data_IF_807761423529
#
_entry.id   IF_807761423529
#
_cell.length_a   1.000
_cell.length_b   1.000
_cell.length_c   1.000
_cell.angle_alpha   90.00
_cell.angle_beta   90.00
_cell.angle_gamma   90.00
#
_symmetry.space_group_name_H-M   'P 1'
#
loop_
_entity.id
_entity.type
_entity.pdbx_description
1 polymer ?
#
# COMPACT_ATOMS: atom_id res chain seq x y z
N UNK A 1 35.52 -1.84 -23.22
CA UNK A 1 34.56 -2.69 -23.59
C UNK A 1 34.34 -4.10 -23.68
N UNK A 2 33.68 -4.15 -22.03
CA UNK A 2 33.70 -5.84 -21.34
C UNK A 2 32.57 -6.92 -22.69
N UNK A 3 33.08 -7.83 -23.06
CA UNK A 3 32.55 -8.50 -23.69
C UNK A 3 31.57 -9.18 -22.90
N UNK A 4 30.24 -9.37 -22.93
CA UNK A 4 28.96 -10.10 -22.66
C UNK A 4 29.50 -11.59 -23.26
N UNK A 5 29.61 -12.34 -22.85
CA UNK A 5 30.30 -13.63 -23.30
C UNK A 5 28.79 -14.34 -23.60
N UNK A 6 28.55 -14.59 -24.47
CA UNK A 6 27.49 -15.43 -25.20
C UNK A 6 26.39 -16.33 -24.41
N UNK A 7 27.48 -17.30 -23.32
CA UNK A 7 26.30 -17.75 -22.14
C UNK A 7 26.05 -17.15 -21.33
N UNK A 8 26.13 -15.70 -20.86
CA UNK A 8 25.56 -14.78 -19.69
C UNK A 8 24.47 -14.21 -20.14
N UNK A 9 23.92 -14.37 -21.33
CA UNK A 9 23.11 -13.27 -22.22
C UNK A 9 22.19 -14.79 -22.44
N UNK A 10 22.52 -16.27 -22.74
CA UNK A 10 21.83 -17.15 -23.16
C UNK A 10 21.16 -17.60 -21.33
N UNK A 11 21.78 -17.66 -20.61
CA UNK A 11 21.30 -18.04 -19.50
C UNK A 11 19.88 -16.95 -18.95
N UNK A 12 20.20 -16.19 -19.26
CA UNK A 12 18.88 -14.72 -18.87
C UNK A 12 18.07 -15.23 -19.52
N UNK A 13 18.16 -15.64 -21.20
CA UNK A 13 16.74 -15.65 -21.85
C UNK A 13 16.49 -16.73 -21.80
N UNK A 14 17.09 -18.10 -21.34
CA UNK A 14 16.33 -19.76 -21.09
C UNK A 14 15.73 -18.83 -19.67
N UNK A 15 15.65 -18.48 -18.25
CA UNK A 15 15.23 -17.94 -17.34
C UNK A 15 14.05 -16.91 -17.50
N UNK A 16 14.10 -16.44 -18.51
CA UNK A 16 12.91 -15.05 -18.79
C UNK A 16 11.93 -16.19 -19.41
N UNK A 17 12.28 -17.18 -20.66
CA UNK A 17 11.48 -17.69 -20.86
C UNK A 17 10.86 -19.02 -20.48
N UNK A 18 11.97 -19.71 -19.40
CA UNK A 18 10.67 -20.16 -18.69
C UNK A 18 9.45 -19.68 -17.36
N UNK A 19 10.03 -18.59 -16.89
CA UNK A 19 9.21 -17.55 -16.23
C UNK A 19 8.18 -17.62 -17.13
N UNK A 20 7.87 -17.01 -18.44
CA UNK A 20 7.16 -16.78 -19.62
C UNK A 20 5.91 -17.94 -19.90
N UNK A 21 6.33 -19.42 -19.33
CA UNK A 21 6.33 -19.91 -19.52
C UNK A 21 5.45 -20.60 -18.40
N UNK A 22 5.64 -20.11 -17.43
CA UNK A 22 4.72 -20.67 -16.48
C UNK A 22 3.65 -19.89 -16.22
N UNK A 23 3.53 -18.45 -17.09
CA UNK A 23 2.27 -17.32 -17.08
C UNK A 23 1.02 -18.49 -17.62
N UNK A 24 -0.11 -18.43 -17.03
CA UNK A 24 -0.94 -19.10 -17.93
C UNK A 24 -1.45 -18.08 -18.81
N UNK A 25 -2.09 -18.21 -19.53
CA UNK A 25 -2.90 -16.68 -20.66
C UNK A 25 -1.94 -15.90 -21.41
N UNK A 26 -2.45 -14.47 -21.58
CA UNK A 26 -2.19 -14.10 -22.94
C UNK A 26 -1.19 -12.84 -22.67
N UNK A 27 -0.89 -12.55 -20.87
CA UNK A 27 -0.11 -11.88 -20.20
C UNK A 27 1.36 -12.59 -20.58
N UNK A 28 1.73 -13.38 -21.20
CA UNK A 28 3.24 -14.28 -21.25
C UNK A 28 3.82 -13.28 -21.92
N UNK A 29 2.74 -11.80 -23.00
CA UNK A 29 4.43 -11.60 -23.78
C UNK A 29 4.46 -9.74 -22.79
N UNK A 30 3.70 -9.49 -22.48
CA UNK A 30 3.98 -8.71 -21.04
C UNK A 30 4.65 -8.78 -20.11
N UNK A 31 4.89 -10.36 -19.78
CA UNK A 31 5.57 -10.78 -18.61
C UNK A 31 7.05 -10.71 -19.44
N UNK A 32 7.29 -11.04 -20.28
CA UNK A 32 8.53 -11.15 -21.03
C UNK A 32 9.16 -9.87 -21.32
N UNK A 33 8.33 -9.16 -21.80
CA UNK A 33 8.98 -7.60 -22.09
C UNK A 33 9.23 -6.96 -20.79
N UNK A 34 8.14 -6.83 -19.81
CA UNK A 34 8.48 -6.29 -18.50
C UNK A 34 9.81 -6.58 -18.01
N UNK A 35 10.03 -8.48 -17.94
CA UNK A 35 11.40 -8.67 -17.59
C UNK A 35 12.31 -8.30 -18.30
N UNK A 36 12.55 -7.88 -19.54
CA UNK A 36 13.31 -7.51 -20.25
C UNK A 36 14.06 -6.15 -19.75
N UNK A 37 12.58 -5.00 -19.51
CA UNK A 37 12.57 -3.71 -19.14
C UNK A 37 13.05 -3.72 -18.03
N UNK A 38 13.06 -4.68 -16.80
CA UNK A 38 13.45 -4.17 -15.37
C UNK A 38 15.00 -4.97 -15.52
N UNK A 39 15.33 -6.15 -16.25
CA UNK A 39 16.86 -6.40 -16.39
C UNK A 39 17.35 -5.42 -17.23
N UNK A 40 17.51 -4.79 -18.08
CA UNK A 40 17.94 -3.48 -18.39
C UNK A 40 18.79 -2.33 -17.93
N UNK A 41 17.32 -1.96 -16.78
CA UNK A 41 17.37 -0.69 -16.12
C UNK A 41 18.06 -0.85 -15.14
N UNK A 42 18.48 -2.45 -14.30
CA UNK A 42 18.92 -2.69 -13.57
C UNK A 42 20.39 -3.11 -13.07
N UNK A 43 20.27 -3.62 -14.67
CA UNK A 43 21.48 -4.48 -15.03
C UNK A 43 21.70 -4.74 -16.06
N UNK A 44 22.10 -2.84 -16.24
CA UNK A 44 22.80 -2.45 -18.08
C UNK A 44 24.13 -3.53 -18.19
N UNK A 45 24.48 -3.31 -19.24
CA UNK A 45 25.59 -4.27 -20.10
C UNK A 45 26.36 -3.95 -19.63
N UNK A 46 27.05 -4.81 -18.69
CA UNK A 46 28.56 -4.86 -18.68
C UNK A 46 28.93 -5.82 -17.78
N UNK A 47 29.88 -5.68 -16.36
CA UNK A 47 30.14 -6.23 -15.06
C UNK A 47 28.72 -6.36 -14.44
N UNK A 48 28.17 -5.56 -13.74
CA UNK A 48 27.16 -5.86 -12.97
C UNK A 48 25.94 -6.91 -13.74
N UNK A 49 25.37 -6.85 -15.15
CA UNK A 49 24.73 -7.91 -16.04
C UNK A 49 25.89 -9.19 -15.96
N UNK A 50 26.65 -8.80 -15.76
CA UNK A 50 27.86 -10.01 -15.42
C UNK A 50 27.56 -10.95 -14.70
N UNK A 51 27.70 -10.25 -13.36
CA UNK A 51 27.69 -10.60 -11.67
C UNK A 51 26.50 -11.07 -11.25
N UNK A 52 24.72 -10.56 -12.21
CA UNK A 52 23.42 -10.85 -12.16
C UNK A 52 23.69 -12.03 -12.94
N UNK A 53 23.68 -12.30 -13.70
CA UNK A 53 23.62 -13.13 -14.94
C UNK A 53 24.81 -14.62 -14.04
N UNK A 54 25.65 -14.77 -13.41
CA UNK A 54 26.58 -15.26 -12.78
C UNK A 54 25.95 -15.78 -11.38
N UNK A 55 25.19 -15.03 -10.81
CA UNK A 55 24.63 -15.43 -9.13
C UNK A 55 23.46 -16.32 -9.69
N UNK A 56 22.92 -16.67 -11.02
CA UNK A 56 21.71 -17.91 -11.60
C UNK A 56 22.84 -18.94 -11.60
N UNK A 57 23.82 -19.17 -11.52
CA UNK A 57 24.76 -20.35 -12.21
C UNK A 57 24.70 -21.40 -10.84
N UNK A 58 23.80 -22.52 -11.25
CA UNK A 58 23.97 -23.52 -10.02
C UNK A 58 24.89 -24.36 -10.68
N UNK A 59 26.23 -24.40 -10.64
CA UNK A 59 27.47 -25.20 -10.96
C UNK A 59 27.96 -25.39 -9.52
N UNK A 60 28.04 -24.24 -8.45
CA UNK A 60 28.60 -24.69 -7.33
C UNK A 60 27.42 -24.79 -6.24
N UNK A 61 26.05 -25.50 -6.65
CA UNK A 61 24.98 -25.57 -5.76
C UNK A 61 25.35 -26.62 -5.06
N UNK A 62 25.01 -26.78 -3.69
CA UNK A 62 25.52 -28.38 -2.66
C UNK A 62 24.37 -29.58 -3.20
N UNK A 63 23.23 -28.59 -3.62
CA UNK A 63 21.96 -29.82 -3.84
C UNK A 63 21.59 -29.06 -5.34
N UNK A 64 22.08 -28.95 -6.35
CA UNK A 64 21.74 -28.49 -7.46
C UNK A 64 20.16 -28.83 -8.12
N UNK A 65 19.73 -30.09 -7.82
CA UNK A 65 18.60 -31.17 -7.98
C UNK A 65 18.68 -31.03 -9.67
N UNK A 66 17.44 -31.41 -10.21
CA UNK A 66 17.45 -31.78 -11.80
C UNK A 66 17.23 -30.67 -12.38
N UNK A 67 16.92 -31.17 -13.98
CA UNK A 67 16.95 -30.00 -14.74
C UNK A 67 15.75 -28.86 -14.75
N UNK A 68 14.56 -29.18 -14.03
CA UNK A 68 13.09 -28.65 -13.51
C UNK A 68 13.44 -27.35 -12.42
N UNK A 69 13.93 -28.23 -11.58
CA UNK A 69 14.45 -27.59 -10.29
C UNK A 69 15.43 -26.42 -10.57
N UNK A 70 16.48 -27.04 -11.15
CA UNK A 70 17.67 -25.77 -11.41
C UNK A 70 17.14 -24.71 -12.35
N UNK A 71 15.95 -24.92 -13.23
CA UNK A 71 15.58 -23.50 -14.11
C UNK A 71 14.00 -22.97 -12.71
N UNK A 72 13.64 -23.54 -11.91
CA UNK A 72 13.01 -23.01 -11.15
C UNK A 72 14.08 -21.96 -10.47
N UNK A 73 14.73 -23.05 -9.47
CA UNK A 73 16.15 -22.02 -8.74
C UNK A 73 16.79 -20.98 -9.46
N UNK A 74 16.86 -20.79 -10.47
CA UNK A 74 17.20 -19.68 -11.52
C UNK A 74 16.26 -18.78 -11.35
N UNK A 75 14.88 -19.01 -12.09
CA UNK A 75 13.84 -17.81 -12.00
C UNK A 75 13.41 -17.08 -10.56
N UNK A 76 13.91 -18.31 -9.08
CA UNK A 76 13.56 -17.55 -7.82
C UNK A 76 14.68 -16.25 -7.69
N UNK A 77 16.22 -16.79 -8.28
CA UNK A 77 17.38 -15.67 -7.95
C UNK A 77 17.00 -14.87 -8.87
N UNK A 78 16.69 -14.91 -10.18
CA UNK A 78 15.62 -13.30 -10.96
C UNK A 78 15.36 -12.53 -10.41
N UNK A 79 14.01 -13.15 -10.22
CA UNK A 79 12.85 -12.32 -9.28
C UNK A 79 13.37 -11.95 -8.65
N UNK A 80 14.24 -12.77 -7.19
CA UNK A 80 14.22 -11.84 -5.83
C UNK A 80 15.66 -10.72 -6.00
N UNK A 81 16.38 -10.98 -7.42
CA UNK A 81 17.18 -9.28 -7.94
C UNK A 81 16.40 -8.49 -8.40
N UNK A 82 15.59 -8.63 -9.04
CA UNK A 82 14.83 -8.05 -9.43
C UNK A 82 13.86 -7.04 -8.38
N UNK A 83 13.98 -7.55 -7.12
CA UNK A 83 13.17 -6.88 -6.10
C UNK A 83 14.52 -5.63 -4.90
N UNK A 84 13.60 -4.84 -3.98
CA UNK A 84 14.40 -3.90 -3.12
C UNK A 84 14.39 -4.52 -1.70
N UNK A 85 15.01 -5.12 -0.92
CA UNK A 85 16.59 -5.42 -0.86
C UNK A 85 16.56 -6.98 -1.16
N UNK A 86 18.00 -7.50 -1.76
CA UNK A 86 17.94 -8.64 -2.15
C UNK A 86 18.38 -9.74 -1.44
N UNK A 87 17.66 -11.18 -0.85
CA UNK A 87 17.97 -11.76 -0.72
C UNK A 87 18.58 -13.10 -1.16
N UNK A 88 18.76 -12.99 -2.42
CA UNK A 88 18.78 -14.20 -3.43
C UNK A 88 19.58 -15.37 -3.74
N UNK A 89 20.49 -15.67 -2.73
CA UNK A 89 21.38 -16.37 -2.90
C UNK A 89 20.64 -17.78 -2.00
N UNK A 90 19.68 -17.38 -0.70
CA UNK A 90 18.66 -18.49 -0.21
C UNK A 90 18.28 -19.50 -1.06
N UNK A 91 18.19 -19.11 -2.37
CA UNK A 91 17.27 -20.11 -3.45
C UNK A 91 18.14 -21.43 -3.75
N UNK A 92 19.26 -20.92 -3.69
CA UNK A 92 20.12 -22.19 -4.05
C UNK A 92 19.80 -23.22 -2.68
N UNK A 93 19.84 -23.55 -1.62
CA UNK A 93 19.66 -24.05 -0.38
C UNK A 93 18.42 -24.42 -0.25
N UNK A 94 17.36 -23.97 -0.63
CA UNK A 94 16.21 -24.09 -0.15
C UNK A 94 15.80 -25.56 -0.92
N UNK A 95 14.68 -26.28 -0.03
CA UNK A 95 13.96 -27.32 -0.12
C UNK A 95 13.44 -27.48 -2.34
N UNK A 96 12.93 -28.27 -3.27
CA UNK A 96 12.37 -27.97 -4.22
C UNK A 96 10.84 -27.87 -3.70
N UNK A 97 10.41 -28.30 -2.83
CA UNK A 97 8.52 -27.64 -2.88
C UNK A 97 8.67 -26.42 -2.46
N UNK A 98 9.89 -25.89 -1.70
CA UNK A 98 10.04 -24.49 -1.28
C UNK A 98 10.28 -23.71 -2.25
N UNK A 99 10.73 -23.49 -2.59
CA UNK A 99 11.04 -23.61 -4.38
C UNK A 99 9.92 -22.64 -5.30
N UNK A 100 9.43 -24.05 -5.56
CA UNK A 100 7.82 -23.83 -6.41
C UNK A 100 7.29 -23.02 -5.90
N UNK A 101 6.67 -22.93 -4.33
CA UNK A 101 6.05 -22.23 -3.81
C UNK A 101 5.95 -21.07 -3.80
N UNK A 102 7.84 -20.29 -3.73
CA UNK A 102 7.85 -18.98 -3.53
C UNK A 102 7.95 -18.25 -4.98
N UNK A 103 8.59 -19.11 -6.23
CA UNK A 103 8.38 -18.65 -7.41
C UNK A 103 7.06 -18.73 -7.94
N UNK A 104 5.99 -19.15 -7.60
CA UNK A 104 4.81 -19.01 -8.49
C UNK A 104 3.76 -18.02 -7.72
N UNK A 105 4.20 -17.69 -6.55
CA UNK A 105 3.97 -16.37 -5.63
C UNK A 105 4.84 -15.14 -6.41
N UNK A 106 5.72 -15.17 -6.80
CA UNK A 106 6.42 -14.12 -7.21
C UNK A 106 5.75 -14.19 -8.39
N UNK A 107 5.60 -15.09 -9.37
CA UNK A 107 5.07 -15.20 -10.92
C UNK A 107 3.78 -14.00 -10.75
N UNK A 108 2.47 -14.69 -9.88
CA UNK A 108 1.29 -13.92 -9.78
C UNK A 108 1.65 -12.17 -9.77
N UNK A 109 2.65 -11.96 -8.51
CA UNK A 109 2.97 -10.76 -8.52
C UNK A 109 3.14 -9.92 -9.66
N UNK A 110 4.43 -10.96 -10.58
CA UNK A 110 5.35 -10.12 -11.55
C UNK A 110 3.97 -10.47 -13.02
N UNK A 111 3.43 -10.92 -12.91
CA UNK A 111 1.88 -10.76 -13.93
C UNK A 111 1.31 -10.11 -13.83
N UNK A 112 0.49 -9.05 -12.81
CA UNK A 112 -0.02 -8.18 -12.18
C UNK A 112 1.40 -6.88 -12.61
N UNK A 113 2.33 -6.73 -12.48
CA UNK A 113 3.11 -5.76 -12.66
C UNK A 113 3.40 -5.45 -14.23
N UNK A 114 3.79 -6.71 -14.80
CA UNK A 114 3.57 -6.65 -16.31
C UNK A 114 2.44 -6.38 -17.18
N UNK A 115 1.39 -7.06 -16.52
CA UNK A 115 -0.05 -6.26 -16.89
C UNK A 115 -0.42 -5.02 -17.11
N UNK A 116 -0.03 -4.31 -15.71
CA UNK A 116 -0.22 -2.77 -15.70
C UNK A 116 0.54 -2.06 -16.44
N UNK A 117 1.99 -2.53 -17.06
CA UNK A 117 3.22 -2.19 -17.65
C UNK A 117 3.29 -1.87 -19.55
N UNK A 118 3.02 -3.55 -19.78
CA UNK A 118 3.18 -3.98 -21.16
C UNK A 118 1.75 -4.57 -21.36
N UNK A 119 0.60 -5.21 -20.71
CA UNK A 119 -0.60 -5.56 -21.10
C UNK A 119 -1.74 -4.57 -21.00
N UNK A 120 -2.76 -5.25 -20.72
CA UNK A 120 -4.24 -4.57 -21.25
C UNK A 120 -4.56 -3.85 -19.80
N UNK A 121 -4.41 -4.18 -18.43
CA UNK A 121 -4.70 -3.94 -17.27
C UNK A 121 -5.64 -4.86 -16.84
N UNK A 122 -6.45 -5.88 -17.25
CA UNK A 122 -7.20 -6.77 -17.05
C UNK A 122 -7.15 -7.29 -15.83
N UNK A 123 -5.58 -7.89 -15.60
CA UNK A 123 -5.57 -8.89 -14.03
C UNK A 123 -5.72 -7.85 -13.25
N UNK A 124 -4.81 -6.49 -13.21
CA UNK A 124 -5.72 -5.35 -12.08
C UNK A 124 -6.87 -5.70 -11.81
N UNK A 125 -7.56 -5.03 -12.98
CA UNK A 125 -9.37 -4.95 -12.88
C UNK A 125 -10.28 -6.36 -12.36
N UNK A 126 -9.89 -7.46 -12.88
CA UNK A 126 -10.45 -8.25 -11.75
C UNK A 126 -10.22 -9.36 -11.42
N UNK A 127 -9.15 -9.18 -10.65
CA UNK A 127 -8.89 -10.17 -9.95
C UNK A 127 -8.67 -9.56 -8.76
N UNK A 128 -7.89 -7.94 -8.55
CA UNK A 128 -7.06 -7.81 -7.55
C UNK A 128 -8.39 -6.56 -7.35
N UNK A 129 -8.95 -5.73 -7.58
CA UNK A 129 -9.89 -5.35 -7.18
C UNK A 129 -11.16 -5.82 -6.84
N UNK A 130 -11.14 -7.06 -7.34
CA UNK A 130 -12.48 -7.77 -6.91
C UNK A 130 -11.87 -7.91 -5.45
N UNK A 131 -11.10 -8.81 -5.35
CA UNK A 131 -10.47 -9.22 -3.61
C UNK A 131 -9.87 -7.99 -3.24
N UNK A 132 -9.80 -6.62 -3.38
CA UNK A 132 -9.76 -5.54 -2.53
C UNK A 132 -11.22 -5.57 -2.28
N UNK A 133 -12.24 -5.53 -3.21
CA UNK A 133 -13.82 -4.54 -2.69
C UNK A 133 -14.56 -6.31 -2.09
N UNK A 134 -14.36 -7.56 -2.29
CA UNK A 134 -15.03 -8.50 -1.84
C UNK A 134 -14.73 -9.12 -0.44
N UNK A 135 -13.05 -9.07 -0.61
CA UNK A 135 -12.05 -9.59 0.57
C UNK A 135 -10.93 -9.11 0.98
N UNK A 136 -11.55 -7.50 1.37
CA UNK A 136 -10.84 -6.56 1.71
C UNK A 136 -9.67 -6.63 3.05
N UNK A 137 -10.37 -7.24 3.67
CA UNK A 137 -8.99 -7.78 5.25
C UNK A 137 -8.10 -8.13 4.81
N UNK A 138 -8.42 -9.57 4.03
CA UNK A 138 -7.75 -10.55 3.48
C UNK A 138 -6.77 -10.03 2.31
N UNK A 139 -7.13 -9.21 1.59
CA UNK A 139 -5.89 -8.94 0.84
C UNK A 139 -5.38 -7.49 1.28
N UNK A 140 -5.44 -6.95 2.27
CA UNK A 140 -4.70 -6.05 3.12
C UNK A 140 -3.65 -6.44 3.95
N UNK A 141 -4.18 -7.96 4.09
CA UNK A 141 -3.66 -8.72 5.22
C UNK A 141 -2.32 -9.29 4.79
N UNK A 142 -2.27 -9.96 3.38
CA UNK A 142 -1.50 -10.38 2.65
C UNK A 142 -0.59 -9.90 1.79
N UNK A 143 -0.93 -8.26 1.90
CA UNK A 143 -0.03 -7.69 0.39
C UNK A 143 0.01 -6.56 1.19
N UNK A 144 1.42 -5.80 0.92
CA UNK A 144 2.03 -4.69 1.25
C UNK A 144 1.21 -3.67 0.47
N UNK A 145 0.41 -2.62 1.23
CA UNK A 145 -0.47 -1.59 0.60
C UNK A 145 0.47 0.15 0.59
N UNK A 146 0.73 0.85 -0.36
CA UNK A 146 1.16 1.80 -0.20
C UNK A 146 0.07 2.87 -0.74
N UNK A 147 0.34 3.96 -0.47
CA UNK A 147 -0.53 5.21 -0.82
C UNK A 147 0.51 6.31 -1.36
N UNK A 148 1.07 6.72 -2.82
CA UNK A 148 1.85 7.60 -3.21
C UNK A 148 0.74 9.08 -2.61
N UNK A 149 0.92 10.30 -2.78
CA UNK A 149 0.35 11.49 -3.06
C UNK A 149 -1.15 11.77 -3.90
N UNK A 150 -1.92 11.23 -3.34
CA UNK A 150 -3.33 11.29 -3.99
C UNK A 150 -3.87 12.94 -3.79
N UNK A 151 -3.28 14.10 -4.47
CA UNK A 151 -3.68 15.57 -3.87
C UNK A 151 -4.94 15.48 -4.94
N UNK A 152 -6.13 15.96 -4.14
CA UNK A 152 -7.20 16.36 -4.89
C UNK A 152 -7.46 16.28 -5.75
N UNK A 153 -6.99 15.04 -6.23
CA UNK A 153 -7.95 14.56 -7.46
C UNK A 153 -9.08 13.33 -7.41
N UNK A 154 -10.21 13.33 -8.03
CA UNK A 154 -11.56 12.82 -7.59
C UNK A 154 -11.11 10.95 -8.55
N UNK A 155 -9.83 10.82 -9.26
CA UNK A 155 -9.41 9.68 -9.68
C UNK A 155 -7.88 9.49 -9.16
N UNK A 156 -7.95 8.07 -8.73
CA UNK A 156 -6.59 7.54 -8.78
C UNK A 156 -6.17 6.20 -9.43
N UNK A 157 -5.26 6.05 -9.17
CA UNK A 157 -4.27 5.24 -10.07
C UNK A 157 -4.09 3.58 -9.44
N UNK A 158 -4.19 2.57 -9.83
CA UNK A 158 -3.61 1.36 -8.69
C UNK A 158 -3.15 0.50 -10.00
N UNK A 159 -1.99 0.08 -8.81
CA UNK A 159 -0.94 -0.64 -9.84
C UNK A 159 0.08 -1.56 -8.89
N UNK A 160 0.65 -2.57 -9.09
CA UNK A 160 1.53 -3.74 -8.48
C UNK A 160 2.99 -2.86 -9.02
N UNK A 161 4.03 -2.27 -8.18
CA UNK A 161 5.07 -2.36 -8.07
C UNK A 161 5.87 -3.53 -7.68
N UNK A 162 6.70 -4.23 -8.59
CA UNK A 162 7.12 -5.68 -8.39
C UNK A 162 8.57 -5.25 -7.51
N UNK A 163 9.15 -4.70 -7.84
CA UNK A 163 10.87 -4.23 -7.51
C UNK A 163 10.59 -3.69 -6.01
N UNK A 164 9.50 -3.19 -5.59
CA UNK A 164 8.74 -2.85 -4.03
C UNK A 164 7.94 -4.03 -3.39
N UNK A 165 7.75 -5.05 -3.73
CA UNK A 165 7.10 -6.06 -3.32
C UNK A 165 5.48 -5.95 -3.13
N UNK A 166 4.68 -4.20 -3.67
CA UNK A 166 3.80 -3.56 -2.91
C UNK A 166 2.70 -3.27 -4.34
N UNK A 167 1.75 -2.86 -3.76
CA UNK A 167 0.58 -2.25 -4.40
C UNK A 167 0.63 -0.51 -4.18
N UNK A 168 0.51 0.18 -5.29
CA UNK A 168 0.57 1.38 -5.06
C UNK A 168 -0.78 2.19 -5.58
N UNK A 169 -1.22 2.75 -4.66
CA UNK A 169 -2.02 3.51 -5.50
C UNK A 169 -1.73 5.62 -5.68
N UNK A 170 -1.62 5.90 -6.49
CA UNK A 170 -0.99 7.51 -6.58
C UNK A 170 -2.14 8.48 -7.11
N UNK A 171 -1.86 9.34 -7.54
CA UNK A 171 -2.89 10.84 -7.53
C UNK A 171 -2.35 10.89 -9.43
N UNK A 172 -1.33 10.09 -9.64
CA UNK A 172 -1.05 10.46 -11.56
C UNK A 172 -0.78 9.42 -11.87
N UNK A 173 -1.43 9.05 -12.98
CA UNK A 173 -0.72 7.73 -13.67
C UNK A 173 1.02 7.42 -13.86
N UNK A 174 1.13 6.48 -13.27
CA UNK A 174 2.73 5.97 -13.35
C UNK A 174 3.04 5.97 -14.83
N UNK A 175 4.32 7.01 -15.39
CA UNK A 175 4.28 6.29 -16.56
C UNK A 175 5.12 5.40 -17.32
N UNK A 176 5.30 4.15 -15.85
CA UNK A 176 5.73 2.87 -16.05
C UNK A 176 4.69 2.08 -15.81
N UNK A 177 3.60 2.21 -15.65
CA UNK A 177 2.11 1.95 -15.67
C UNK A 177 1.44 2.22 -16.43
N UNK A 178 1.49 2.17 -17.54
CA UNK A 178 0.55 2.70 -18.55
C UNK A 178 -0.89 2.43 -18.55
N UNK A 179 -1.04 1.14 -18.06
CA UNK A 179 -2.48 0.55 -17.97
C UNK A 179 -2.81 0.26 -16.77
N UNK A 180 -2.78 1.30 -15.81
CA UNK A 180 -2.75 0.97 -14.04
C UNK A 180 -4.05 1.56 -14.15
N UNK A 181 -4.69 0.56 -13.15
CA UNK A 181 -6.35 1.29 -12.98
C UNK A 181 -6.55 2.42 -12.43
N UNK A 182 -7.78 2.58 -13.01
CA UNK A 182 -8.28 4.16 -12.84
C UNK A 182 -9.51 3.80 -12.33
N UNK A 183 -9.46 4.48 -10.65
CA UNK A 183 -10.74 4.05 -10.20
C UNK A 183 -11.37 5.82 -9.56
N UNK A 184 -12.55 5.69 -9.47
CA UNK A 184 -12.99 7.20 -8.34
C UNK A 184 -12.54 7.29 -7.20
N UNK A 185 -12.16 8.29 -6.81
CA UNK A 185 -11.63 8.66 -5.30
C UNK A 185 -12.13 9.69 -4.40
N UNK A 186 -12.26 9.73 -3.25
CA UNK A 186 -12.57 10.81 -2.25
C UNK A 186 -11.21 10.73 -1.67
N UNK A 187 -10.60 12.13 -1.76
CA UNK A 187 -9.72 12.60 -1.27
C UNK A 187 -10.27 13.39 0.23
N UNK A 188 -9.26 12.72 1.64
CA UNK A 188 -9.63 13.72 2.96
C UNK A 188 -8.84 14.14 3.35
N UNK A 189 -8.85 15.52 2.81
CA UNK A 189 -7.18 16.41 2.81
C UNK A 189 -7.23 16.24 4.29
N UNK A 190 -6.05 16.42 4.64
CA UNK A 190 -5.22 16.75 6.21
C UNK A 190 -5.50 17.98 6.91
N UNK A 191 -6.17 18.58 7.75
CA UNK A 191 -6.73 19.68 8.29
C UNK A 191 -5.99 19.73 9.80
N UNK A 192 -5.20 20.85 9.26
CA UNK A 192 -4.00 20.89 10.78
C UNK A 192 -5.06 21.31 12.44
N UNK A 193 -5.08 20.74 13.09
CA UNK A 193 -5.78 20.80 14.43
C UNK A 193 -6.32 22.45 14.59
N UNK A 194 -5.41 23.30 14.25
CA UNK A 194 -5.85 25.02 14.72
C UNK A 194 -6.57 25.38 13.57
N UNK A 195 -6.45 24.78 12.77
CA UNK A 195 -7.23 25.22 11.48
C UNK A 195 -8.92 24.79 11.31
N UNK A 196 -9.17 23.74 12.27
CA UNK A 196 -10.45 23.46 12.68
C UNK A 196 -11.41 24.19 13.29
N UNK A 197 -12.36 25.12 12.84
CA UNK A 197 -13.20 26.10 13.16
C UNK A 197 -14.04 25.83 14.34
N UNK A 198 -13.68 26.99 15.68
CA UNK A 198 -13.73 26.52 16.61
C UNK A 198 -12.74 25.98 17.43
N UNK A 199 -12.02 25.87 17.54
CA UNK A 199 -10.46 25.41 17.79
C UNK A 199 -10.01 27.30 17.95
N UNK A 200 -8.93 27.97 18.99
CA UNK A 200 -7.92 28.71 18.69
C UNK A 200 -6.97 27.58 19.47
N UNK A 201 -5.44 28.51 19.14
CA UNK A 201 -4.58 28.30 19.56
C UNK A 201 -4.10 27.94 21.24
N UNK A 202 -5.33 27.48 21.86
CA UNK A 202 -5.35 26.79 23.30
C UNK A 202 -5.26 25.62 23.13
N UNK A 203 -4.07 25.29 23.58
CA UNK A 203 -3.99 23.98 23.98
C UNK A 203 -5.03 23.28 25.28
N UNK A 204 -5.94 24.35 26.17
CA UNK A 204 -6.73 23.57 27.31
C UNK A 204 -7.97 23.90 27.12
N UNK A 205 -8.19 24.89 25.79
CA UNK A 205 -9.27 25.32 25.69
C UNK A 205 -9.85 25.14 24.02
N UNK A 206 -11.18 25.49 24.07
CA UNK A 206 -11.60 25.95 22.64
C UNK A 206 -12.24 24.22 22.38
N UNK A 207 -13.45 24.45 20.91
CA UNK A 207 -14.05 22.67 20.71
C UNK A 207 -13.91 22.31 18.91
N UNK A 208 -14.24 21.23 18.88
CA UNK A 208 -13.97 20.63 18.02
C UNK A 208 -15.34 20.49 16.84
N UNK A 209 -16.17 21.22 17.49
CA UNK A 209 -17.88 20.62 17.49
C UNK A 209 -18.21 21.03 15.88
N UNK A 210 -17.58 21.32 15.25
CA UNK A 210 -17.57 21.93 13.61
C UNK A 210 -16.66 21.63 12.46
N UNK A 211 -16.20 20.47 12.70
CA UNK A 211 -15.26 19.55 12.01
C UNK A 211 -15.95 19.49 10.53
N UNK A 212 -15.22 20.08 9.32
CA UNK A 212 -15.66 20.33 8.16
C UNK A 212 -15.62 18.37 7.43
N UNK A 213 -16.79 17.97 7.65
CA UNK A 213 -16.36 16.62 7.14
C UNK A 213 -16.35 16.54 5.78
N UNK A 214 -16.06 15.51 5.09
CA UNK A 214 -16.12 14.81 3.80
C UNK A 214 -16.90 13.68 3.42
N UNK A 215 -17.72 14.23 2.92
CA UNK A 215 -19.26 13.33 2.68
C UNK A 215 -18.18 12.00 1.68
N UNK A 216 -18.21 10.71 1.63
CA UNK A 216 -17.90 9.78 0.86
C UNK A 216 -19.01 9.33 -0.24
N UNK A 217 -20.24 9.68 -0.02
CA UNK A 217 -20.92 9.71 -1.44
C UNK A 217 -21.03 9.45 -2.67
N UNK A 218 -21.07 8.36 -3.38
CA UNK A 218 -20.28 8.53 -4.77
C UNK A 218 -19.21 7.78 -5.21
N UNK A 219 -18.49 7.30 -4.26
CA UNK A 219 -16.95 6.84 -4.46
C UNK A 219 -17.19 5.34 -3.91
N UNK A 220 -16.62 4.89 -4.33
CA UNK A 220 -15.96 3.25 -4.06
C UNK A 220 -15.36 2.90 -3.44
N UNK A 221 -14.25 3.59 -3.47
CA UNK A 221 -12.94 3.25 -2.57
C UNK A 221 -12.44 4.53 -2.29
N UNK A 222 -12.20 4.80 -0.74
CA UNK A 222 -11.71 5.73 0.02
C UNK A 222 -9.77 5.31 0.15
N UNK A 223 -8.96 6.12 0.25
CA UNK A 223 -7.31 6.00 0.74
C UNK A 223 -7.13 7.27 1.19
N UNK A 224 -6.73 7.42 2.00
CA UNK A 224 -6.28 8.69 3.16
C UNK A 224 -4.37 8.38 3.21
N UNK A 225 -4.42 9.61 2.93
CA UNK A 225 -2.58 9.93 3.11
C UNK A 225 -2.02 9.16 4.12
N UNK A 226 -0.58 8.62 4.39
CA UNK A 226 -0.04 8.65 5.64
C UNK A 226 -0.45 9.47 6.76
N UNK A 227 -0.62 8.60 7.87
CA UNK A 227 -1.27 9.11 9.29
C UNK A 227 0.35 9.08 9.84
N UNK A 228 1.07 10.58 10.34
CA UNK A 228 1.96 10.43 11.98
C UNK A 228 1.39 11.30 12.25
N UNK A 229 1.20 10.81 13.21
CA UNK A 229 0.55 11.85 14.68
C UNK A 229 -0.93 12.06 14.52
N UNK A 230 -1.73 11.68 13.02
CA UNK A 230 -2.78 12.17 12.92
C UNK A 230 -4.20 11.48 13.40
N UNK A 231 -5.49 12.49 13.47
CA UNK A 231 -6.45 11.22 13.73
C UNK A 231 -7.67 11.49 12.44
N UNK A 232 -7.82 9.68 12.20
CA UNK A 232 -8.92 9.74 11.01
C UNK A 232 -10.26 10.28 11.83
N UNK A 233 -11.50 10.83 11.84
CA UNK A 233 -12.54 11.27 12.06
C UNK A 233 -13.59 10.52 11.46
N UNK A 234 -14.65 9.94 11.56
CA UNK A 234 -15.48 9.50 10.68
C UNK A 234 -17.36 9.39 11.49
N UNK A 235 -18.20 9.48 10.96
CA UNK A 235 -19.56 9.26 11.50
C UNK A 235 -20.44 8.64 9.98
N UNK A 236 -21.79 8.24 10.79
CA UNK A 236 -22.61 7.48 10.21
C UNK A 236 -23.55 7.74 9.98
N UNK A 237 -24.36 8.80 9.18
CA UNK A 237 -25.30 9.86 9.13
C UNK A 237 -26.62 8.86 8.19
N UNK A 238 -27.69 8.49 8.53
CA UNK A 238 -28.89 8.11 7.33
C UNK A 238 -28.13 7.57 6.31
N UNK A 239 -27.22 6.51 6.58
CA UNK A 239 -26.38 5.77 5.38
C UNK A 239 -25.11 5.81 5.08
N UNK A 240 -25.18 7.44 5.08
CA UNK A 240 -24.06 8.46 4.67
C UNK A 240 -22.60 8.31 5.48
N UNK A 241 -21.62 8.34 5.08
CA UNK A 241 -20.35 8.35 5.82
C UNK A 241 -19.60 9.56 5.13
N UNK A 242 -19.63 10.59 6.68
CA UNK A 242 -18.46 11.38 6.59
C UNK A 242 -16.77 11.43 7.26
N UNK A 243 -16.23 11.86 6.70
CA UNK A 243 -14.65 11.28 7.60
C UNK A 243 -14.04 12.77 7.14
N UNK A 244 -13.03 12.93 7.85
CA UNK A 244 -11.86 13.83 8.30
C UNK A 244 -10.58 13.50 8.86
N UNK A 245 -9.88 13.90 8.58
CA UNK A 245 -7.80 13.49 8.44
C UNK A 245 -7.79 14.83 9.58
N UNK A 246 -7.27 14.95 11.02
CA UNK A 246 -7.06 15.83 11.49
C UNK A 246 -5.33 15.81 11.89
N UNK A 247 -4.40 16.60 11.96
CA UNK A 247 -3.21 16.77 11.84
C UNK A 247 -3.13 17.32 13.16
N UNK A 248 -1.88 17.14 14.03
CA UNK A 248 -1.32 17.54 14.70
C UNK A 248 -0.33 18.51 14.89
N UNK A 249 0.12 18.97 13.63
CA UNK A 249 0.74 20.04 13.21
C UNK A 249 0.50 20.22 11.74
N UNK A 250 0.86 21.49 10.99
CA UNK A 250 1.22 21.56 9.65
C UNK A 250 2.74 20.75 9.30
N UNK A 251 3.38 20.83 9.83
CA UNK A 251 4.80 21.03 9.30
C UNK A 251 5.91 22.16 9.39
N UNK A 252 4.77 23.15 8.71
CA UNK A 252 5.59 24.49 8.28
C UNK A 252 5.53 25.51 9.23
N UNK A 253 5.79 25.43 10.12
CA UNK A 253 5.97 26.07 11.31
C UNK A 253 4.77 26.41 12.08
N UNK A 254 3.78 26.04 12.03
CA UNK A 254 2.69 25.75 13.34
C UNK A 254 2.76 25.21 14.28
N UNK A 255 1.91 25.91 15.44
CA UNK A 255 2.20 25.52 16.86
C UNK A 255 2.01 24.58 16.73
N UNK A 256 2.57 22.90 17.06
CA UNK A 256 1.91 21.65 17.35
C UNK A 256 1.38 21.15 18.14
N UNK A 257 0.80 20.46 18.41
CA UNK A 257 -0.45 20.27 19.61
C UNK A 257 0.62 19.76 20.80
N UNK A 258 0.53 20.37 22.13
CA UNK A 258 1.01 19.57 23.23
C UNK A 258 1.06 18.47 23.06
N UNK A 259 1.81 17.44 23.51
CA UNK A 259 1.30 15.89 23.68
C UNK A 259 1.28 15.07 22.31
N UNK A 260 0.86 15.94 21.56
CA UNK A 260 1.10 15.30 19.75
C UNK A 260 0.06 14.50 19.70
N UNK A 261 -0.02 13.33 18.52
CA UNK A 261 -1.05 12.69 18.24
C UNK A 261 -2.12 12.48 19.70
N UNK A 262 -1.17 11.76 20.21
CA UNK A 262 -2.09 11.33 21.67
C UNK A 262 -3.20 12.50 22.18
N UNK A 263 -2.48 13.31 22.53
CA UNK A 263 -3.55 14.86 22.54
C UNK A 263 -4.55 14.90 21.93
N UNK A 264 -4.17 14.67 20.90
CA UNK A 264 -4.88 15.44 19.88
C UNK A 264 -6.26 14.44 19.77
N UNK A 265 -6.05 13.08 19.85
CA UNK A 265 -6.81 12.11 19.63
C UNK A 265 -7.38 12.11 21.03
N UNK A 266 -7.26 12.24 21.77
CA UNK A 266 -8.32 12.36 23.09
C UNK A 266 -9.03 13.90 23.26
N UNK A 267 -8.31 14.83 22.57
CA UNK A 267 -9.45 16.59 22.62
C UNK A 267 -10.38 16.06 21.70
N UNK A 268 -10.21 15.35 20.58
CA UNK A 268 -10.82 15.09 19.63
C UNK A 268 -12.40 13.99 19.86
N UNK A 269 -12.06 13.10 20.75
CA UNK A 269 -13.37 12.41 20.89
C UNK A 269 -13.58 12.31 22.57
N UNK A 270 -13.24 14.29 22.97
CA UNK A 270 -14.26 14.59 24.46
C UNK A 270 -13.58 14.53 25.47
N UNK A 271 -12.19 13.95 25.62
CA UNK A 271 -11.92 13.24 26.76
C UNK A 271 -10.80 14.31 27.26
N UNK A 272 -11.22 15.41 27.37
CA UNK A 272 -10.35 16.23 27.48
C UNK A 272 -11.19 17.70 28.31
N UNK A 273 -11.21 17.80 29.30
CA UNK A 273 -11.62 18.90 29.98
C UNK A 273 -11.28 20.19 29.38
N UNK A 274 -12.23 21.02 29.54
CA UNK A 274 -12.32 22.17 29.06
C UNK A 274 -12.33 22.61 27.42
N UNK A 275 -12.14 21.21 26.92
CA UNK A 275 -12.12 21.44 25.34
C UNK A 275 -13.78 20.42 24.98
N UNK A 276 -14.72 21.06 24.19
CA UNK A 276 -15.53 20.25 23.68
C UNK A 276 -15.06 19.60 22.32
N UNK A 277 -15.46 18.20 22.48
CA UNK A 277 -15.14 16.97 21.50
C UNK A 277 -15.38 17.04 20.05
N UNK A 278 -15.17 16.30 19.23
CA UNK A 278 -15.50 16.45 17.82
C UNK A 278 -16.66 16.24 17.17
N UNK A 279 -17.53 17.17 16.67
CA UNK A 279 -18.54 16.64 15.55
C UNK A 279 -18.35 17.24 14.45
N UNK A 280 -19.57 16.93 13.48
CA UNK A 280 -19.13 17.57 11.81
C UNK A 280 -20.27 19.20 11.89
N UNK A 281 -19.70 19.38 11.06
CA UNK A 281 -20.62 20.27 10.95
C UNK A 281 -21.47 20.11 9.99
N UNK A 282 -22.59 21.41 9.66
CA UNK A 282 -23.83 20.88 8.72
C UNK A 282 -23.02 20.31 7.28
N UNK A 283 -24.03 19.46 6.62
CA UNK A 283 -25.04 18.88 7.09
C UNK A 283 -24.91 18.13 8.17
N UNK A 284 -24.70 17.88 9.16
CA UNK A 284 -24.81 16.74 10.58
C UNK A 284 -24.30 16.70 11.54
N UNK A 285 -24.32 17.98 11.71
CA UNK A 285 -24.44 18.33 13.48
C UNK A 285 -25.34 17.18 14.14
N UNK A 286 -24.81 17.12 15.50
CA UNK A 286 -25.84 15.84 16.33
C UNK A 286 -25.88 14.49 15.62
N UNK A 287 -25.66 14.43 14.64
CA UNK A 287 -26.29 13.24 14.07
C UNK A 287 -25.62 11.89 14.49
N UNK A 288 -25.60 11.06 14.77
CA UNK A 288 -24.93 9.84 15.74
C UNK A 288 -23.38 9.63 15.87
N UNK A 289 -22.76 9.30 17.04
CA UNK A 289 -21.93 9.39 17.46
C UNK A 289 -20.28 9.68 16.19
N UNK A 290 -19.58 10.55 16.87
CA UNK A 290 -18.02 10.58 16.12
C UNK A 290 -16.88 9.56 16.74
N UNK A 291 -16.83 8.92 15.45
CA UNK A 291 -15.37 8.16 15.96
C UNK A 291 -14.32 8.85 15.48
N UNK A 292 -13.22 8.65 16.58
CA UNK A 292 -11.79 9.02 16.85
C UNK A 292 -11.05 7.62 16.23
N UNK A 293 -10.00 7.67 15.52
CA UNK A 293 -8.97 6.53 15.44
C UNK A 293 -8.08 7.71 15.40
N UNK A 294 -6.44 7.37 16.52
CA UNK A 294 -5.63 8.35 16.28
C UNK A 294 -4.20 8.06 16.95
N UNK A 295 -3.53 8.21 16.82
CA UNK A 295 -1.67 7.83 17.64
C UNK A 295 -2.45 7.26 18.96
N UNK A 296 -2.45 6.18 19.53
CA UNK A 296 -2.00 5.70 21.20
C UNK A 296 -3.68 6.23 21.72
N UNK A 297 -4.67 6.73 20.85
CA UNK A 297 -6.02 6.91 21.42
C UNK A 297 -7.24 6.24 20.54
N UNK A 298 -8.15 5.77 20.37
CA UNK A 298 -9.04 5.44 19.74
C UNK A 298 -10.36 4.99 20.61
N UNK A 299 -11.80 5.90 20.54
CA UNK A 299 -12.83 5.83 20.89
C UNK A 299 -13.84 4.71 20.06
N UNK A 300 -13.36 4.01 19.63
CA UNK A 300 -13.90 3.21 18.57
C UNK A 300 -14.49 1.62 19.41
N UNK A 301 -15.17 1.37 19.47
CA UNK A 301 -15.70 -0.26 20.28
C UNK A 301 -14.79 -1.12 19.83
N UNK A 302 -14.33 -2.08 20.04
CA UNK A 302 -13.40 -2.72 20.74
C UNK A 302 -11.65 -2.12 19.95
N UNK A 303 -11.33 -1.21 20.05
CA UNK A 303 -10.06 -0.66 19.74
C UNK A 303 -9.79 0.86 20.41
N UNK A 304 -9.84 0.58 21.91
CA UNK A 304 -9.50 1.63 22.95
C UNK A 304 -8.18 2.45 22.73
N UNK A 305 -7.36 1.81 22.11
CA UNK A 305 -5.78 2.13 21.93
C UNK A 305 -5.30 2.77 21.02
N UNK A 306 -6.16 2.88 19.81
CA UNK A 306 -5.71 3.98 18.47
C UNK A 306 -4.45 3.15 17.87
N UNK A 307 -3.58 3.29 16.83
CA UNK A 307 -2.34 2.64 16.16
C UNK A 307 -1.21 3.56 17.27
N UNK A 308 0.23 2.98 17.27
CA UNK A 308 1.72 2.77 17.78
C UNK A 308 2.14 4.11 17.25
N UNK A 309 1.95 5.01 18.91
CA UNK A 309 2.30 6.41 18.75
C UNK A 309 4.15 6.14 18.10
N UNK A 310 4.69 6.56 17.18
CA UNK A 310 6.03 6.47 16.77
C UNK A 310 6.34 7.61 15.93
N UNK A 311 7.71 7.37 15.09
CA UNK A 311 8.22 8.49 14.12
C UNK A 311 7.34 7.82 12.55
N UNK A 312 7.04 9.14 11.97
CA UNK A 312 6.90 8.74 10.42
C UNK A 312 7.99 7.97 9.94
N UNK A 313 9.04 7.44 10.01
CA UNK A 313 9.93 6.98 9.52
C UNK A 313 10.05 4.96 9.84
N UNK A 314 9.18 5.14 11.19
CA UNK A 314 9.16 3.55 11.57
C UNK A 314 7.64 3.25 11.29
N UNK A 315 6.74 3.70 11.75
CA UNK A 315 5.21 3.49 11.37
C UNK A 315 4.45 4.44 10.75
N UNK A 316 4.09 3.21 9.33
CA UNK A 316 3.18 4.19 8.19
C UNK A 316 1.74 3.45 8.32
N UNK A 317 1.01 4.32 8.57
CA UNK A 317 -0.63 4.31 8.86
C UNK A 317 -1.50 4.54 7.43
N UNK A 318 -2.36 3.89 7.06
CA UNK A 318 -3.42 4.14 5.74
C UNK A 318 -4.67 3.68 6.12
N UNK A 319 -5.55 4.56 5.96
CA UNK A 319 -6.77 4.38 6.40
C UNK A 319 -7.21 3.83 4.49
N UNK A 320 -8.75 2.80 4.75
CA UNK A 320 -8.96 2.34 3.34
C UNK A 320 -10.60 1.88 3.48
N UNK A 321 -11.10 2.40 2.19
CA UNK A 321 -12.53 2.11 2.76
C UNK A 321 -12.80 1.83 1.34
N UNK A 322 -13.67 0.54 1.74
CA UNK A 322 -14.71 -0.17 0.18
C UNK A 322 -15.71 -0.21 0.12
N UNK A 323 -16.76 0.51 -0.71
CA UNK A 323 -18.06 -0.14 -0.64
C UNK A 323 -18.10 -1.29 -0.80
N UNK A 324 -19.30 -2.82 -0.21
CA UNK A 324 -19.23 -3.84 0.05
C UNK A 324 -20.69 -4.17 -0.05
N UNK A 325 -21.33 -4.59 -0.54
CA UNK A 325 -23.00 -5.12 -0.84
C UNK A 325 -24.00 -3.61 -0.58
N UNK A 326 -23.20 -2.63 -0.61
CA UNK A 326 -24.08 -1.24 -0.10
C UNK A 326 -23.72 -0.37 0.91
N UNK A 327 -23.04 -1.63 1.70
CA UNK A 327 -22.39 -0.67 2.98
C UNK A 327 -20.51 -0.57 2.95
N UNK A 328 -20.21 0.65 3.54
CA UNK A 328 -18.90 0.86 3.71
C UNK A 328 -18.03 0.10 4.75
N UNK A 329 -16.57 -0.10 4.29
CA UNK A 329 -16.28 -1.20 5.29
C UNK A 329 -14.79 -0.15 5.17
N UNK A 330 -14.59 -0.03 6.19
CA UNK A 330 -13.25 1.26 6.60
C UNK A 330 -12.09 -0.11 7.55
N UNK A 331 -10.58 0.29 7.43
CA UNK A 331 -9.82 -0.50 7.31
C UNK A 331 -8.86 0.05 7.56
N UNK A 332 -7.90 0.20 8.62
CA UNK A 332 -6.82 0.62 9.01
C UNK A 332 -5.98 -0.48 8.42
N UNK A 333 -4.49 0.04 7.77
CA UNK A 333 -3.39 -0.67 7.56
C UNK A 333 -1.64 -0.09 8.06
N UNK A 334 -1.57 -0.96 8.96
CA UNK A 334 0.01 0.02 9.71
C UNK A 334 0.61 -0.51 9.17
N UNK A 335 2.12 -0.25 8.75
CA UNK A 335 3.47 -1.09 8.39
C UNK A 335 4.33 -0.61 9.03
N UNK A 336 5.11 -1.47 9.38
CA UNK A 336 6.21 -1.20 10.60
C UNK A 336 7.48 -2.08 9.93
N UNK A 337 8.51 -1.57 9.59
CA UNK A 337 8.86 -2.38 8.50
C UNK A 337 8.50 -3.42 7.89
N UNK A 338 9.20 -4.59 7.75
CA UNK A 338 8.38 -5.61 7.47
C UNK A 338 7.01 -6.37 7.49
N UNK A 339 6.87 -5.57 8.97
CA UNK A 339 5.74 -6.40 9.36
C UNK A 339 4.28 -5.57 9.02
N UNK A 340 2.99 -5.93 8.61
CA UNK A 340 1.56 -5.26 8.65
C UNK A 340 0.89 -5.91 9.38
N UNK A 341 0.05 -4.69 10.05
CA UNK A 341 -1.32 -5.44 10.85
C UNK A 341 -2.29 -4.53 9.90
N UNK A 342 -3.48 -5.34 10.09
CA UNK A 342 -4.56 -4.81 9.26
C UNK A 342 -6.03 -4.68 10.63
N UNK A 343 -6.61 -4.09 10.78
CA UNK A 343 -7.75 -3.69 11.13
C UNK A 343 -9.06 -3.34 10.46
N UNK A 344 -10.03 -3.81 10.97
CA UNK A 344 -11.04 -3.12 10.84
C UNK A 344 -11.57 -1.91 11.45
N UNK A 345 -11.98 -1.10 10.88
CA UNK A 345 -12.40 0.22 11.67
C UNK A 345 -14.21 0.30 11.78
N UNK A 346 -14.41 0.04 10.53
CA UNK A 346 -16.09 -0.16 10.54
C UNK A 346 -16.56 -0.78 9.37
N UNK A 347 -17.62 -2.12 9.54
CA UNK A 347 -18.59 -2.06 10.82
C UNK A 347 -17.73 -2.82 11.53
N UNK A 348 -18.01 -2.75 13.23
CA UNK A 348 -17.17 -3.18 14.28
C UNK A 348 -17.45 -4.57 14.37
#
# INVERSE_FOLDING_TARGET
MSFITKGNKRRVDETVAFIANKVPGPERAAVKEFLYYLIDWLFPSGPNFKYFSRSMTMTNAEDPGDKADRAARRALIMLDSLKNPPAYLAAKTLPTDTVNQELDDLIAKLRMAADGAYGTGHLLQTEFLTQLRTRTRLFLREHKFFEGSITNRGVGYFYCDFRLDRYQIEGNRPQRFPHAHEFETVSIPAVAWYNVPGRTDSQTAGSFAQIVGTELTGAETLVTTQFTGCSFCFKVVGGRIFAAHIMPSDGLGGQGITGGGPALARQLAGTVGGITGGDFAAPCPNGGQLYVYGAGYSNLPRRATGYPPGSPRDHTMYIFGTVNHGGWRLYTKHLNGDTSETHRLYPF
#
